data_IF_967413172378
#
_entry.id   IF_967413172378
#
_cell.length_a   1.000
_cell.length_b   1.000
_cell.length_c   1.000
_cell.angle_alpha   90.00
_cell.angle_beta   90.00
_cell.angle_gamma   90.00
#
_symmetry.space_group_name_H-M   'P 1'
#
loop_
_entity.id
_entity.type
_entity.pdbx_description
1 polymer ?
#
# COMPACT_ATOMS: atom_id res chain seq x y z
N UNK A 1 9.22 22.73 19.00
CA UNK A 1 9.89 23.69 18.58
C UNK A 1 8.78 24.07 16.96
N UNK A 2 8.38 22.66 15.96
CA UNK A 2 7.54 22.50 15.36
C UNK A 2 6.27 22.83 15.22
N UNK A 3 5.34 23.07 16.55
CA UNK A 3 4.23 24.01 16.57
C UNK A 3 4.22 25.50 17.07
N UNK A 4 5.50 25.44 17.41
CA UNK A 4 6.07 27.17 17.49
C UNK A 4 6.18 27.69 16.04
N UNK A 5 6.84 27.00 15.08
CA UNK A 5 7.11 27.47 13.45
C UNK A 5 5.77 27.51 12.92
N UNK A 6 4.84 26.44 13.14
CA UNK A 6 3.62 26.54 12.63
C UNK A 6 2.97 27.65 13.43
N UNK A 7 2.38 27.82 14.11
CA UNK A 7 2.44 29.23 15.07
C UNK A 7 2.73 30.71 14.50
N UNK A 8 4.08 30.64 14.34
CA UNK A 8 5.07 31.42 13.72
C UNK A 8 4.34 32.01 12.10
N UNK A 9 4.15 30.81 11.47
CA UNK A 9 4.01 30.76 9.90
C UNK A 9 2.29 31.50 9.61
N UNK A 10 1.59 31.52 10.67
CA UNK A 10 0.27 31.85 10.83
C UNK A 10 -0.03 33.21 11.32
N UNK A 11 0.76 33.72 12.05
CA UNK A 11 0.52 35.26 11.74
C UNK A 11 1.62 36.34 11.22
N UNK A 12 2.64 35.74 10.77
CA UNK A 12 3.77 36.34 9.63
C UNK A 12 3.66 34.89 8.48
N UNK A 13 3.06 35.09 7.46
CA UNK A 13 3.12 34.07 6.53
C UNK A 13 4.82 34.05 5.63
N UNK A 14 5.21 33.17 5.97
CA UNK A 14 6.18 33.05 5.13
C UNK A 14 5.85 33.00 3.44
N UNK A 15 7.22 33.20 2.77
CA UNK A 15 6.45 32.98 0.93
C UNK A 15 5.45 31.82 0.87
N UNK A 16 4.36 31.49 0.28
CA UNK A 16 3.79 30.46 0.22
C UNK A 16 3.68 29.81 1.13
N UNK A 17 3.81 29.81 2.77
CA UNK A 17 3.54 29.26 3.62
C UNK A 17 4.73 28.48 3.51
N UNK A 18 5.72 28.43 3.01
CA UNK A 18 6.74 27.04 3.03
C UNK A 18 7.40 26.20 4.10
N UNK A 19 7.33 27.47 5.12
CA UNK A 19 7.69 26.92 7.07
C UNK A 19 6.65 25.96 7.09
N UNK A 20 5.24 26.28 7.03
CA UNK A 20 3.82 25.24 7.28
C UNK A 20 4.44 23.95 6.60
N UNK A 21 4.59 24.23 5.04
CA UNK A 21 4.67 23.14 4.39
C UNK A 21 5.88 21.95 4.66
N UNK A 22 6.64 22.73 5.30
CA UNK A 22 8.07 22.21 5.92
C UNK A 22 7.78 21.22 7.31
N UNK A 23 7.48 21.82 7.92
CA UNK A 23 6.75 21.64 9.38
C UNK A 23 5.36 20.24 9.33
N UNK A 24 4.30 20.44 8.35
CA UNK A 24 3.74 19.16 8.31
C UNK A 24 4.29 18.18 7.60
N UNK A 25 5.30 18.17 6.69
CA UNK A 25 5.51 17.04 5.98
C UNK A 25 6.99 16.45 7.16
N UNK A 26 7.62 16.97 8.44
CA UNK A 26 8.44 16.45 9.25
C UNK A 26 7.82 16.40 10.56
N UNK A 27 5.76 17.02 10.74
CA UNK A 27 4.88 16.31 11.55
C UNK A 27 4.80 15.13 11.25
N UNK A 28 4.61 14.57 9.97
CA UNK A 28 4.07 13.42 9.15
C UNK A 28 4.98 12.03 9.28
N UNK A 29 6.05 12.79 8.82
CA UNK A 29 7.54 11.69 9.47
C UNK A 29 7.57 11.33 10.62
N UNK A 30 7.62 12.29 11.76
CA UNK A 30 7.60 11.53 13.08
C UNK A 30 6.29 10.75 13.53
N UNK A 31 5.36 10.93 12.74
CA UNK A 31 4.03 10.34 13.44
C UNK A 31 4.36 8.80 12.69
N UNK A 32 4.54 8.83 11.23
CA UNK A 32 4.94 7.29 11.04
C UNK A 32 6.13 6.58 11.49
N UNK A 33 6.96 7.57 12.18
CA UNK A 33 8.09 6.67 13.18
C UNK A 33 7.73 6.36 14.54
N UNK A 34 6.50 6.94 14.61
CA UNK A 34 5.89 6.54 15.68
C UNK A 34 6.46 7.09 17.11
N UNK A 35 7.20 8.84 16.80
CA UNK A 35 7.24 9.74 17.41
C UNK A 35 6.32 10.91 18.55
N UNK A 36 5.50 10.72 17.38
CA UNK A 36 4.08 11.02 18.05
C UNK A 36 3.12 10.49 17.64
N UNK A 37 1.64 10.51 18.00
CA UNK A 37 0.74 10.04 18.25
C UNK A 37 0.17 10.01 16.49
N UNK A 38 -0.08 8.45 16.14
CA UNK A 38 -1.39 8.26 14.68
C UNK A 38 -2.29 9.17 14.59
N UNK A 39 -2.10 10.57 15.13
CA UNK A 39 -3.25 11.59 14.84
C UNK A 39 -3.24 11.85 12.84
N UNK A 40 -4.53 11.92 12.39
CA UNK A 40 -4.95 12.12 10.92
C UNK A 40 -5.54 13.85 11.25
N UNK A 41 -5.97 13.84 12.02
CA UNK A 41 -7.09 14.73 12.81
C UNK A 41 -6.30 16.34 12.38
N UNK A 42 -5.09 16.46 12.83
CA UNK A 42 -4.20 17.44 12.71
C UNK A 42 -3.87 17.98 11.10
N UNK A 43 -3.87 17.00 9.96
CA UNK A 43 -3.65 18.07 8.85
C UNK A 43 -5.11 18.30 8.18
N UNK A 44 -6.11 17.55 8.65
CA UNK A 44 -7.67 18.00 7.89
C UNK A 44 -7.53 20.10 7.74
N UNK A 45 -7.34 20.11 8.79
CA UNK A 45 -7.93 21.24 8.81
C UNK A 45 -6.52 22.79 7.54
N UNK A 46 -5.32 21.94 7.62
CA UNK A 46 -4.75 22.56 6.18
C UNK A 46 -4.83 21.87 4.91
N UNK A 47 -5.58 20.69 4.68
CA UNK A 47 -5.94 20.43 3.18
C UNK A 47 -7.47 21.49 2.80
N UNK A 48 -7.98 21.59 4.06
CA UNK A 48 -9.49 22.45 3.45
C UNK A 48 -9.08 23.95 2.73
N UNK A 49 -9.72 24.23 2.17
CA UNK A 49 -9.74 25.81 2.02
C UNK A 49 -10.17 26.55 2.76
N UNK A 50 -9.63 28.14 2.98
CA UNK A 50 -9.13 28.76 1.50
C UNK A 50 -7.09 28.42 2.20
N UNK A 51 -7.11 27.83 2.48
CA UNK A 51 -5.03 27.73 2.74
C UNK A 51 -4.41 27.75 1.42
N UNK A 52 -3.45 27.92 1.19
CA UNK A 52 -2.42 28.05 -0.29
C UNK A 52 -2.32 26.29 -0.81
N UNK A 53 -2.09 26.84 -2.12
CA UNK A 53 -2.06 25.61 -2.78
C UNK A 53 -1.25 24.12 -2.23
N UNK A 54 -0.04 24.69 -2.19
CA UNK A 54 0.96 23.91 -1.76
C UNK A 54 0.84 23.89 -0.19
N UNK A 55 0.51 24.24 0.37
CA UNK A 55 -0.19 23.46 2.17
C UNK A 55 -1.17 22.64 2.35
N UNK A 56 -2.36 22.71 1.15
CA UNK A 56 -3.01 21.80 0.82
C UNK A 56 -2.58 20.20 0.05
N UNK A 57 -1.84 20.94 -0.55
CA UNK A 57 -1.00 19.54 -1.32
C UNK A 57 -0.40 19.20 -0.48
N UNK A 58 0.61 19.62 0.36
CA UNK A 58 1.06 18.72 1.02
C UNK A 58 0.80 18.22 2.42
N UNK A 59 -0.63 18.32 3.08
CA UNK A 59 -1.59 18.04 3.52
C UNK A 59 -2.20 17.08 3.17
N UNK A 60 -2.36 16.76 1.92
CA UNK A 60 -3.01 15.61 1.48
C UNK A 60 -1.67 14.52 1.05
N UNK A 61 -0.68 14.93 0.40
CA UNK A 61 0.39 14.01 0.63
C UNK A 61 0.65 13.23 2.10
N UNK A 62 0.72 14.13 3.48
CA UNK A 62 0.45 13.64 4.74
C UNK A 62 -0.60 12.57 4.96
N UNK A 63 -1.48 13.30 4.74
CA UNK A 63 -3.15 12.31 5.22
C UNK A 63 -2.84 10.85 4.37
N UNK A 64 -2.28 10.83 3.14
CA UNK A 64 -1.82 9.47 1.89
C UNK A 64 -0.90 8.56 2.90
N UNK A 65 -0.13 9.33 3.13
CA UNK A 65 0.56 8.93 3.88
C UNK A 65 0.61 7.84 5.20
N UNK A 66 -0.21 8.76 5.63
CA UNK A 66 -0.98 8.45 7.29
C UNK A 66 -1.98 7.16 6.97
N UNK A 67 -2.77 6.98 5.70
CA UNK A 67 -3.64 6.29 5.22
C UNK A 67 -3.26 4.55 5.80
N UNK A 68 -1.88 4.07 6.10
CA UNK A 68 -1.27 2.97 6.52
C UNK A 68 -1.70 2.90 7.54
N UNK A 69 -2.68 3.45 8.18
CA UNK A 69 -2.84 2.41 9.65
C UNK A 69 -4.89 2.65 10.16
N UNK A 70 -5.32 3.10 9.30
CA UNK A 70 -6.96 3.47 9.10
C UNK A 70 -7.85 3.65 7.86
N UNK A 71 -8.14 2.42 7.54
CA UNK A 71 -8.69 2.02 6.20
C UNK A 71 -10.01 2.88 6.35
N UNK A 72 -10.53 3.14 7.31
CA UNK A 72 -12.03 3.90 7.40
C UNK A 72 -12.16 5.35 6.43
N UNK A 73 -10.80 6.28 6.87
CA UNK A 73 -11.25 7.53 5.77
C UNK A 73 -10.50 7.66 4.65
N UNK A 74 -10.30 6.06 3.66
CA UNK A 74 -9.49 6.04 2.33
C UNK A 74 -10.67 6.78 1.56
N UNK A 75 -12.13 6.27 1.34
CA UNK A 75 -13.26 6.71 0.41
C UNK A 75 -13.48 8.01 0.86
N UNK A 76 -13.53 8.55 2.23
CA UNK A 76 -13.62 9.88 2.32
C UNK A 76 -12.37 10.75 1.74
N UNK A 77 -11.44 10.71 1.88
CA UNK A 77 -9.79 11.33 1.20
C UNK A 77 -10.09 11.56 -0.28
N UNK A 78 -10.24 10.27 -0.43
CA UNK A 78 -10.78 10.06 -2.73
C UNK A 78 -11.32 11.76 -2.75
N UNK A 79 -12.78 11.00 -2.12
CA UNK A 79 -14.03 12.39 -2.27
C UNK A 79 -13.75 13.60 -1.66
N UNK A 80 -12.55 14.00 -1.18
CA UNK A 80 -12.37 15.54 -0.56
C UNK A 80 -11.23 15.53 -1.38
N UNK A 81 -10.02 15.06 -2.21
CA UNK A 81 -9.18 15.35 -3.06
C UNK A 81 -9.65 15.71 -4.21
N UNK A 82 -11.24 15.18 -4.68
CA UNK A 82 -11.93 15.47 -5.87
C UNK A 82 -12.57 16.60 -6.06
N UNK A 83 -13.57 16.81 -4.81
CA UNK A 83 -13.74 18.41 -4.05
C UNK A 83 -13.03 19.50 -3.96
N UNK A 84 -11.52 18.79 -3.95
CA UNK A 84 -11.09 20.28 -3.70
C UNK A 84 -11.05 21.46 -4.53
N UNK A 85 -11.19 22.87 -4.52
CA UNK A 85 -12.05 23.62 -5.89
C UNK A 85 -11.07 23.90 -6.65
N UNK A 86 -9.40 23.94 -5.82
CA UNK A 86 -8.49 24.15 -6.79
C UNK A 86 -7.93 22.92 -7.73
N UNK A 87 -7.88 22.54 -9.77
CA UNK A 87 -7.43 21.65 -10.09
C UNK A 87 -6.35 20.93 -10.49
N UNK A 88 -5.18 22.32 -9.99
CA UNK A 88 -4.14 22.17 -9.77
C UNK A 88 -3.95 20.93 -8.70
N UNK A 89 -4.40 21.15 -7.48
CA UNK A 89 -4.38 20.37 -6.52
C UNK A 89 -5.02 19.10 -5.99
N UNK A 90 -6.29 18.94 -7.22
CA UNK A 90 -6.71 17.79 -7.38
C UNK A 90 -5.58 16.78 -7.92
N UNK A 91 -4.83 17.20 -9.28
CA UNK A 91 -4.47 16.52 -9.69
C UNK A 91 -3.07 15.69 -9.31
N UNK A 92 -2.31 17.23 -8.39
CA UNK A 92 -1.12 16.60 -7.81
C UNK A 92 -1.68 15.21 -6.55
N UNK A 93 -2.72 15.86 -6.10
CA UNK A 93 -2.64 15.24 -4.60
C UNK A 93 -3.31 13.64 -4.97
N UNK A 94 -4.12 13.17 -6.00
CA UNK A 94 -3.97 12.20 -6.88
C UNK A 94 -3.11 11.38 -7.64
N UNK A 95 -2.23 12.20 -8.07
CA UNK A 95 -1.04 11.62 -9.18
C UNK A 95 0.50 11.42 -7.58
N UNK A 96 0.47 12.26 -6.61
CA UNK A 96 1.01 11.08 -5.39
C UNK A 96 0.11 10.05 -4.72
N UNK A 97 -1.14 10.02 -4.46
CA UNK A 97 -1.41 8.97 -4.39
C UNK A 97 -1.10 7.25 -5.45
N UNK A 98 -1.51 7.72 -6.24
CA UNK A 98 -1.00 6.76 -7.08
C UNK A 98 0.07 6.13 -7.14
N UNK A 99 1.39 7.08 -7.15
CA UNK A 99 2.69 6.93 -7.55
C UNK A 99 3.31 6.55 -5.81
N UNK A 100 2.35 6.94 -5.23
CA UNK A 100 3.34 6.06 -3.41
C UNK A 100 2.06 4.46 -3.72
N UNK A 101 1.38 4.57 -3.58
CA UNK A 101 0.75 2.78 -3.86
C UNK A 101 1.90 2.09 -5.32
N UNK A 102 2.28 2.85 -6.04
CA UNK A 102 2.75 1.93 -7.46
C UNK A 102 4.22 1.60 -6.51
N UNK A 103 4.63 2.21 -5.59
CA UNK A 103 6.21 2.58 -5.01
C UNK A 103 6.08 1.44 -4.20
N UNK A 104 4.82 0.93 -3.68
CA UNK A 104 4.82 0.31 -2.52
C UNK A 104 5.35 -1.21 -2.92
N UNK A 105 6.04 -1.97 -2.09
CA UNK A 105 6.57 -3.43 -2.29
C UNK A 105 4.58 -4.05 -2.27
N UNK A 106 4.73 -4.54 -3.57
CA UNK A 106 3.15 -5.25 -3.77
C UNK A 106 2.63 -6.39 -2.98
N UNK A 107 3.60 -7.18 -1.60
CA UNK A 107 2.75 -8.10 -0.85
C UNK A 107 2.35 -6.92 0.14
N UNK A 108 2.85 -6.25 0.59
CA UNK A 108 2.09 -5.19 1.45
C UNK A 108 0.98 -4.49 1.23
N UNK A 109 0.68 -4.54 -0.42
CA UNK A 109 -0.73 -4.16 -0.71
C UNK A 109 -1.66 -4.87 -0.56
N UNK A 110 -1.43 -6.58 0.08
CA UNK A 110 -2.33 -7.74 -0.06
C UNK A 110 -2.97 -7.90 1.00
N UNK A 111 -1.94 -7.60 1.52
CA UNK A 111 -1.99 -7.85 3.54
C UNK A 111 -2.35 -6.51 4.11
N UNK A 112 -2.76 -5.84 3.41
CA UNK A 112 -3.09 -4.39 4.28
C UNK A 112 -4.98 -4.18 3.76
N UNK A 113 -5.28 -4.92 2.71
CA UNK A 113 -6.46 -4.50 1.86
C UNK A 113 -7.71 -5.91 2.36
N UNK A 114 -8.40 -5.88 3.26
CA UNK A 114 -9.42 -6.78 3.06
C UNK A 114 -9.93 -6.36 2.23
N UNK A 115 -10.29 -7.62 0.89
CA UNK A 115 -11.43 -6.94 -0.30
C UNK A 115 -12.84 -7.09 0.14
N UNK A 116 -13.40 -7.31 1.23
CA UNK A 116 -14.68 -7.38 2.07
C UNK A 116 -14.84 -6.44 2.84
N UNK A 117 -13.68 -5.46 3.36
CA UNK A 117 -14.22 -4.14 3.84
C UNK A 117 -15.16 -3.49 3.38
N UNK A 118 -16.24 -2.92 3.95
CA UNK A 118 -17.46 -1.66 3.57
C UNK A 118 -16.14 -0.75 2.90
N UNK A 119 -15.28 -0.32 3.45
CA UNK A 119 -14.14 0.73 3.28
C UNK A 119 -13.37 1.14 1.97
N UNK A 120 -13.33 -0.28 1.44
CA UNK A 120 -12.36 -0.36 0.44
C UNK A 120 -12.95 -0.78 -0.49
N UNK A 121 -14.32 -1.38 -0.48
CA UNK A 121 -15.59 -1.33 -1.52
C UNK A 121 -15.95 -0.04 -2.19
N UNK A 122 -16.47 0.93 -1.13
CA UNK A 122 -16.93 2.48 -1.37
C UNK A 122 -15.36 2.80 -1.97
N UNK A 123 -14.20 2.48 -1.69
CA UNK A 123 -12.81 3.33 -2.54
C UNK A 123 -13.17 3.33 -3.63
N UNK A 124 -13.07 1.77 -3.72
CA UNK A 124 -13.78 0.94 -5.20
C UNK A 124 -13.96 1.77 -6.29
N UNK A 125 -15.50 1.95 -5.77
CA UNK A 125 -16.70 2.55 -6.36
C UNK A 125 -16.30 3.89 -6.77
N UNK A 126 -15.76 4.67 -5.52
CA UNK A 126 -15.98 6.06 -6.11
C UNK A 126 -14.29 6.02 -6.94
N UNK A 127 -13.21 5.34 -6.82
CA UNK A 127 -12.59 5.33 -7.64
C UNK A 127 -12.94 4.82 -9.32
N UNK A 128 -14.26 4.42 -9.28
CA UNK A 128 -14.52 3.62 -10.46
C UNK A 128 -15.02 4.64 -11.32
N UNK A 129 -16.03 5.14 -10.40
CA UNK A 129 -16.66 6.43 -10.61
C UNK A 129 -15.94 8.01 -11.93
N UNK A 130 -14.97 7.28 -11.23
CA UNK A 130 -13.98 8.49 -11.35
C UNK A 130 -13.63 8.19 -12.79
N UNK A 131 -13.46 7.02 -12.80
CA UNK A 131 -12.76 6.65 -14.10
C UNK A 131 -13.64 6.84 -14.98
N UNK A 132 -14.90 6.69 -14.79
CA UNK A 132 -15.99 6.75 -15.90
C UNK A 132 -16.33 8.29 -16.36
N UNK A 133 -16.92 8.97 -15.40
CA UNK A 133 -17.88 10.16 -14.91
C UNK A 133 -17.15 11.42 -14.62
N UNK A 134 -15.78 11.26 -14.48
CA UNK A 134 -14.98 12.18 -14.05
C UNK A 134 -14.92 13.35 -15.45
N UNK A 135 -14.70 14.91 -15.49
CA UNK A 135 -14.97 15.82 -16.34
C UNK A 135 -13.45 15.71 -16.93
N UNK A 136 -12.45 15.72 -15.69
CA UNK A 136 -11.05 16.05 -16.08
C UNK A 136 -10.75 14.69 -16.15
N UNK A 137 -9.72 14.66 -17.99
CA UNK A 137 -8.87 13.31 -18.53
C UNK A 137 -7.80 12.81 -17.51
N UNK A 138 -7.40 13.78 -17.25
CA UNK A 138 -6.09 13.91 -16.00
C UNK A 138 -6.54 12.95 -14.69
N UNK A 139 -7.16 13.02 -14.05
CA UNK A 139 -7.84 12.57 -13.17
C UNK A 139 -8.38 11.04 -13.45
N UNK A 140 -9.19 11.25 -14.50
CA UNK A 140 -9.48 9.78 -14.99
C UNK A 140 -8.29 8.57 -14.93
N UNK A 141 -7.48 9.37 -15.77
CA UNK A 141 -6.28 8.61 -15.93
C UNK A 141 -5.40 8.32 -14.78
N UNK A 142 -5.46 9.05 -13.61
CA UNK A 142 -4.49 9.21 -12.52
C UNK A 142 -5.47 7.53 -11.73
N UNK A 143 -6.67 8.16 -11.72
CA UNK A 143 -8.00 7.11 -11.10
C UNK A 143 -7.71 5.33 -11.49
N UNK A 144 -7.43 5.49 -12.91
CA UNK A 144 -7.11 4.24 -13.91
C UNK A 144 -5.43 3.67 -13.26
N UNK A 145 -4.59 4.25 -12.71
CA UNK A 145 -3.40 4.22 -12.32
C UNK A 145 -3.52 3.68 -11.02
N UNK A 146 -4.30 4.36 -10.13
CA UNK A 146 -4.41 4.11 -8.68
C UNK A 146 -5.08 2.62 -8.58
N UNK A 147 -6.29 2.71 -9.18
CA UNK A 147 -7.10 1.43 -9.39
C UNK A 147 -5.99 0.10 -9.69
N UNK A 148 -5.25 0.09 -10.94
CA UNK A 148 -4.34 -0.69 -10.91
C UNK A 148 -3.43 -1.01 -10.29
N UNK A 149 -2.55 -0.28 -9.69
CA UNK A 149 -1.84 0.04 -8.48
C UNK A 149 -2.36 -0.81 -7.47
N UNK A 150 -3.73 -0.90 -7.01
CA UNK A 150 -4.73 -1.58 -5.84
C UNK A 150 -4.70 -2.75 -6.01
N UNK A 151 -5.48 -2.76 -6.92
CA UNK A 151 -6.48 -4.49 -7.57
C UNK A 151 -5.97 -5.10 -9.10
N UNK A 152 -5.01 -4.90 -9.19
CA UNK A 152 -4.55 -5.45 -10.24
C UNK A 152 -3.70 -6.57 -9.96
N UNK A 153 -4.80 -8.01 -9.96
CA UNK A 153 -4.38 -9.03 -10.24
C UNK A 153 -3.13 -9.73 -10.94
N UNK A 154 -2.14 -9.78 -10.68
CA UNK A 154 -1.31 -10.98 -11.58
C UNK A 154 -0.87 -12.06 -10.09
N UNK A 155 -1.63 -13.05 -9.60
CA UNK A 155 -2.33 -14.74 -10.46
C UNK A 155 -0.95 -15.64 -10.23
N UNK A 156 0.30 -15.74 -9.45
CA UNK A 156 1.10 -16.89 -9.68
C UNK A 156 1.69 -17.03 -8.01
N UNK A 157 1.27 -16.57 -7.25
CA UNK A 157 1.76 -16.62 -6.05
C UNK A 157 0.71 -17.11 -4.58
N UNK A 158 -0.10 -18.01 -5.68
CA UNK A 158 -1.29 -18.18 -4.26
C UNK A 158 -0.39 -19.86 -4.01
N UNK A 159 0.91 -20.01 -4.05
CA UNK A 159 1.11 -21.18 -3.46
C UNK A 159 2.73 -21.34 -2.89
N UNK A 160 3.01 -20.90 -1.61
CA UNK A 160 4.68 -21.05 -1.22
C UNK A 160 5.05 -19.99 -0.14
N UNK A 161 4.42 -19.16 0.42
CA UNK A 161 5.35 -18.75 1.75
C UNK A 161 4.19 -18.18 2.75
N UNK A 162 4.28 -18.80 3.63
CA UNK A 162 3.61 -19.00 4.90
C UNK A 162 3.36 -18.03 6.15
N UNK A 163 2.30 -18.00 6.33
CA UNK A 163 1.54 -16.59 7.89
C UNK A 163 2.65 -16.66 8.45
N UNK A 164 3.59 -17.82 8.95
CA UNK A 164 4.40 -17.40 9.67
C UNK A 164 6.00 -16.61 9.72
N UNK A 165 6.42 -16.91 7.95
CA UNK A 165 7.21 -15.56 7.94
C UNK A 165 6.72 -14.14 8.29
N UNK A 166 5.62 -13.87 7.83
CA UNK A 166 4.73 -12.73 8.19
C UNK A 166 5.56 -11.87 9.60
N UNK A 167 4.93 -13.07 10.58
CA UNK A 167 4.91 -12.59 12.09
C UNK A 167 6.04 -12.33 12.08
N UNK A 168 7.07 -12.86 12.31
CA UNK A 168 8.45 -13.22 12.84
C UNK A 168 9.04 -12.23 12.05
N UNK A 169 8.71 -11.46 10.86
CA UNK A 169 9.76 -10.19 10.02
C UNK A 169 9.25 -8.86 10.56
N UNK A 170 7.99 -8.49 11.52
CA UNK A 170 7.88 -7.27 11.92
C UNK A 170 8.52 -7.38 13.28
N UNK A 171 8.84 -8.40 14.55
CA UNK A 171 9.80 -8.47 15.33
C UNK A 171 11.18 -8.63 15.34
N UNK A 172 11.83 -8.92 14.70
CA UNK A 172 13.37 -8.35 14.44
C UNK A 172 13.85 -8.61 12.93
N UNK A 173 14.30 -7.96 12.46
CA UNK A 173 14.83 -7.75 11.03
C UNK A 173 16.46 -8.49 10.88
N UNK A 174 17.38 -8.37 11.85
CA UNK A 174 18.32 -8.78 11.56
C UNK A 174 18.42 -10.77 11.55
N UNK A 175 17.57 -11.28 11.85
CA UNK A 175 17.18 -12.65 12.14
C UNK A 175 16.45 -13.67 11.30
N UNK A 176 15.82 -12.57 10.57
CA UNK A 176 14.80 -12.69 9.73
C UNK A 176 15.95 -13.30 8.46
N UNK A 177 16.98 -12.95 8.00
CA UNK A 177 17.88 -13.30 6.69
C UNK A 177 18.36 -14.85 6.79
N UNK A 178 19.17 -14.91 8.04
CA UNK A 178 19.40 -16.21 8.52
C UNK A 178 18.90 -17.27 8.08
N UNK A 179 17.34 -17.49 8.82
CA UNK A 179 16.63 -17.99 8.66
C UNK A 179 15.65 -18.09 7.48
N UNK A 180 15.87 -17.78 6.78
CA UNK A 180 15.56 -17.42 5.12
C UNK A 180 16.73 -18.34 4.33
N UNK A 181 17.38 -18.13 4.68
CA UNK A 181 18.77 -19.37 3.84
C UNK A 181 18.10 -20.55 4.71
N UNK A 182 18.48 -20.76 5.72
CA UNK A 182 17.91 -22.19 6.18
C UNK A 182 16.39 -23.06 5.72
N UNK A 183 15.36 -21.87 5.65
CA UNK A 183 14.38 -22.28 5.09
C UNK A 183 14.29 -22.92 3.54
N UNK A 184 15.04 -22.28 2.96
CA UNK A 184 15.70 -22.01 1.69
C UNK A 184 16.03 -23.69 1.18
N UNK A 185 17.13 -23.84 2.00
CA UNK A 185 18.08 -25.11 2.16
C UNK A 185 17.59 -26.77 2.12
N UNK A 186 16.37 -26.51 3.27
CA UNK A 186 15.48 -27.45 3.89
C UNK A 186 14.97 -27.82 2.92
N UNK A 187 13.87 -26.68 1.71
CA UNK A 187 12.84 -26.39 1.03
C UNK A 187 13.56 -27.51 -0.35
N UNK A 188 15.25 -27.48 -0.81
CA UNK A 188 15.67 -28.04 -1.54
C UNK A 188 15.99 -29.48 -1.32
N UNK A 189 16.24 -29.87 0.18
CA UNK A 189 16.46 -31.09 0.63
C UNK A 189 15.16 -31.99 0.26
N UNK A 190 13.90 -31.43 0.46
CA UNK A 190 12.65 -32.12 0.46
C UNK A 190 12.37 -32.49 -1.00
N UNK A 191 12.64 -31.30 -1.80
CA UNK A 191 12.54 -31.81 -3.72
C UNK A 191 13.47 -32.78 -3.78
N UNK A 192 14.48 -32.88 -3.61
CA UNK A 192 15.50 -33.79 -3.63
C UNK A 192 14.87 -35.10 -3.24
N UNK A 193 14.02 -35.41 -2.02
CA UNK A 193 13.53 -36.77 -2.03
C UNK A 193 12.88 -36.94 -2.19
N UNK A 194 11.78 -36.01 -2.73
CA UNK A 194 10.41 -35.72 -4.27
C UNK A 194 11.43 -36.79 -5.32
N UNK A 195 11.91 -36.04 -6.03
CA UNK A 195 13.00 -36.71 -7.05
C UNK A 195 12.97 -38.05 -6.55
N UNK A 196 13.76 -38.77 -5.56
CA UNK A 196 14.36 -40.15 -5.06
C UNK A 196 12.67 -41.15 -5.05
N UNK A 197 11.57 -40.62 -4.50
CA UNK A 197 10.62 -41.04 -4.74
C UNK A 197 9.57 -41.20 -6.39
N UNK A 198 10.14 -40.08 -6.99
CA UNK A 198 9.65 -40.17 -8.40
C UNK A 198 10.67 -41.69 -9.44
N UNK A 199 11.18 -41.29 -9.29
CA UNK A 199 12.28 -42.61 -9.45
C UNK A 199 12.33 -44.44 -8.72
N UNK A 200 11.67 -44.01 -7.17
CA UNK A 200 11.68 -45.20 -6.82
C UNK A 200 10.16 -46.05 -7.09
N UNK A 201 9.23 -45.00 -7.57
CA UNK A 201 7.80 -45.30 -8.14
C UNK A 201 7.81 -45.83 -9.37
N UNK A 202 9.01 -45.87 -10.40
CA UNK A 202 8.69 -46.28 -11.35
C UNK A 202 9.28 -47.57 -11.63
N UNK A 203 9.80 -48.07 -10.65
CA UNK A 203 10.10 -49.64 -10.88
C UNK A 203 9.07 -50.83 -10.31
N UNK A 204 7.68 -50.04 -9.39
CA UNK A 204 6.71 -50.89 -9.08
C UNK A 204 5.56 -51.04 -10.35
N UNK A 205 5.64 -49.95 -11.12
CA UNK A 205 4.48 -50.06 -12.17
C UNK A 205 4.84 -50.91 -13.46
N UNK A 206 6.44 -51.43 -13.25
CA UNK A 206 6.37 -52.33 -14.36
C UNK A 206 6.28 -53.84 -13.97
N UNK A 207 6.16 -54.42 -12.73
CA UNK A 207 5.72 -55.30 -12.17
C UNK A 207 4.33 -55.79 -12.42
N UNK A 208 3.55 -54.69 -12.35
CA UNK A 208 1.66 -54.63 -12.72
C UNK A 208 1.02 -55.33 -13.99
N UNK A 209 1.93 -54.77 -14.75
CA UNK A 209 1.68 -55.19 -16.51
C UNK A 209 1.61 -56.47 -16.78
N UNK A 210 2.76 -57.26 -15.84
CA UNK A 210 2.82 -58.42 -15.96
C UNK A 210 1.51 -59.55 -15.59
N UNK A 211 0.78 -58.75 -14.60
CA UNK A 211 -0.06 -59.87 -14.33
C UNK A 211 -1.49 -60.12 -14.85
N UNK A 212 -1.43 -59.59 -16.23
CA UNK A 212 -2.55 -59.66 -17.51
C UNK A 212 -1.96 -60.87 -18.31
N UNK A 213 -1.70 -61.82 -17.88
CA UNK A 213 -1.43 -62.85 -18.69
C UNK A 213 -2.21 -64.25 -17.61
N UNK A 214 -3.51 -64.38 -18.31
CA UNK A 214 -3.89 -65.75 -17.84
C UNK A 214 -4.90 -65.69 -18.74
N UNK A 215 -4.58 -66.15 -19.73
CA UNK A 215 -6.05 -66.92 -20.97
C UNK A 215 -4.59 -68.06 -20.67
#
# INVERSE_FOLDING_TARGET
QLERYLRYDRVLPSYRNLVSCACLQAACDLRINGVLPPSKIDFVPYSSYPNYDDVRCVAYECLVRLIRLDKASAAALWGKILHDPAPGVRRRAARYWAERWEKQPRFLRHFRIDENALEIRELRTAIWDTINDHPDEVLRYTARRLYKAIWSRKWSERKSMDRQVYLNVQMNPSNAMRRWHEAHENLKASQAERRRDRFGGMSIKLSVKSARIHR
#
